data_IF_910063952960
#
_entry.id   IF_910063952960
#
_cell.length_a   1.000
_cell.length_b   1.000
_cell.length_c   1.000
_cell.angle_alpha   90.00
_cell.angle_beta   90.00
_cell.angle_gamma   90.00
#
_symmetry.space_group_name_H-M   'P 1'
#
loop_
_entity.id
_entity.type
_entity.pdbx_description
1 polymer ?
#
# COMPACT_ATOMS: atom_id res chain seq x y z
N UNK A 1 -11.17 25.24 15.42
CA UNK A 1 -10.34 24.40 15.41
C UNK A 1 -10.05 22.80 14.85
N UNK A 2 -10.95 22.41 13.91
CA UNK A 2 -11.53 20.96 14.01
C UNK A 2 -11.20 20.73 12.52
N UNK A 3 -10.93 21.68 11.68
CA UNK A 3 -9.75 21.06 10.24
C UNK A 3 -8.65 20.70 10.05
N UNK A 4 -7.99 20.81 11.48
CA UNK A 4 -6.06 20.38 10.92
C UNK A 4 -5.94 18.66 11.17
N UNK A 5 -6.82 17.72 11.96
CA UNK A 5 -6.85 17.07 12.42
C UNK A 5 -7.34 15.95 11.32
N UNK A 6 -8.17 15.86 10.50
CA UNK A 6 -9.00 16.00 9.25
C UNK A 6 -8.01 15.59 8.06
N UNK A 7 -6.96 16.61 8.30
CA UNK A 7 -6.11 16.30 7.02
C UNK A 7 -5.25 15.74 6.96
N UNK A 8 -4.73 15.63 8.35
CA UNK A 8 -3.53 14.72 8.76
C UNK A 8 -4.06 12.91 8.58
N UNK A 9 -5.25 12.83 8.92
CA UNK A 9 -5.68 11.03 8.28
C UNK A 9 -5.47 10.63 6.66
N UNK A 10 -5.94 11.79 5.92
CA UNK A 10 -5.35 11.97 4.98
C UNK A 10 -4.17 11.86 4.54
N UNK A 11 -3.17 12.76 4.51
CA UNK A 11 -1.89 12.93 4.90
C UNK A 11 -1.22 11.59 4.56
N UNK A 12 -1.08 10.29 6.02
CA UNK A 12 -0.75 9.37 6.10
C UNK A 12 -1.24 8.41 5.14
N UNK A 13 -2.01 8.60 4.40
CA UNK A 13 -2.99 7.56 3.81
C UNK A 13 -2.69 7.98 1.82
N UNK A 14 -2.11 9.18 1.37
CA UNK A 14 -2.51 9.84 0.02
C UNK A 14 -1.18 10.00 -0.88
N UNK A 15 -0.11 9.93 0.51
CA UNK A 15 1.47 10.30 0.10
C UNK A 15 1.97 9.15 -1.24
N UNK A 16 1.02 8.32 -2.09
CA UNK A 16 1.65 7.56 -3.20
C UNK A 16 0.94 7.62 -4.34
N UNK A 17 0.58 9.09 -4.87
CA UNK A 17 -0.12 9.68 -5.87
C UNK A 17 0.97 10.99 -6.08
N UNK A 18 1.86 10.61 -6.41
CA UNK A 18 2.79 11.51 -7.54
C UNK A 18 3.01 11.26 -8.65
N UNK A 19 2.26 12.30 -9.32
CA UNK A 19 2.10 12.10 -10.55
C UNK A 19 2.93 11.61 -12.12
N UNK A 20 2.48 10.42 -12.36
CA UNK A 20 2.89 9.98 -13.67
C UNK A 20 1.86 10.73 -14.67
N UNK A 21 2.65 11.94 -15.69
CA UNK A 21 1.99 12.71 -16.58
C UNK A 21 2.64 11.72 -17.95
N UNK A 22 1.85 10.65 -18.53
CA UNK A 22 2.20 9.43 -19.79
C UNK A 22 1.39 10.39 -20.80
N UNK A 23 2.73 11.41 -21.20
CA UNK A 23 2.53 11.91 -22.95
C UNK A 23 2.71 10.58 -23.63
N UNK A 24 1.88 10.59 -24.36
CA UNK A 24 1.92 8.88 -25.47
C UNK A 24 2.27 9.94 -26.65
N UNK A 25 3.43 10.12 -27.36
CA UNK A 25 3.31 10.37 -28.47
C UNK A 25 3.64 9.78 -29.49
N UNK A 26 2.05 9.10 -30.47
CA UNK A 26 2.13 8.71 -31.35
C UNK A 26 2.57 9.24 -32.81
N UNK A 27 3.75 8.50 -33.38
CA UNK A 27 4.57 9.02 -34.26
C UNK A 27 4.32 7.88 -35.65
N UNK A 28 2.70 7.99 -36.41
CA UNK A 28 2.74 7.19 -37.48
C UNK A 28 3.87 7.78 -38.58
N UNK A 29 4.22 7.16 -39.60
CA UNK A 29 5.39 7.23 -40.88
C UNK A 29 6.15 6.62 -41.16
N UNK A 30 6.27 6.24 -42.45
CA UNK A 30 7.28 5.58 -42.91
C UNK A 30 7.16 4.31 -43.99
N UNK A 31 7.27 4.42 -44.99
CA UNK A 31 6.85 4.01 -46.32
C UNK A 31 7.82 2.59 -46.38
N UNK A 32 7.20 1.83 -47.71
CA UNK A 32 7.92 0.56 -47.92
C UNK A 32 8.97 1.04 -49.29
N UNK A 33 10.16 0.60 -49.16
CA UNK A 33 11.23 0.47 -49.80
C UNK A 33 11.75 -0.78 -50.31
N UNK A 34 11.43 -1.08 -51.73
CA UNK A 34 11.95 -1.99 -52.41
C UNK A 34 13.00 -3.47 -52.34
N UNK A 35 12.23 -4.75 -53.08
CA UNK A 35 13.33 -5.60 -52.93
C UNK A 35 14.44 -5.73 -53.81
N UNK A 36 15.09 -6.09 -53.03
CA UNK A 36 16.33 -6.50 -54.58
C UNK A 36 17.16 -8.24 -53.81
N UNK A 37 16.58 -8.53 -54.99
CA UNK A 37 17.44 -10.18 -55.02
C UNK A 37 18.82 -10.79 -55.02
N UNK A 38 18.62 -11.65 -54.67
CA UNK A 38 20.69 -12.35 -55.09
C UNK A 38 21.39 -12.12 -53.86
N UNK A 39 21.99 -13.19 -53.48
CA UNK A 39 22.75 -14.01 -52.93
C UNK A 39 22.68 -15.77 -52.92
N UNK A 40 23.45 -16.33 -54.19
CA UNK A 40 23.51 -17.49 -54.57
C UNK A 40 24.08 -18.07 -53.29
N UNK A 41 23.56 -18.99 -52.45
CA UNK A 41 23.95 -20.11 -51.60
C UNK A 41 25.02 -20.92 -51.75
N UNK A 42 26.33 -20.46 -51.28
CA UNK A 42 27.23 -21.76 -51.23
C UNK A 42 26.97 -22.59 -50.14
N UNK A 43 26.56 -24.10 -51.15
CA UNK A 43 26.51 -25.67 -50.07
C UNK A 43 27.72 -25.69 -49.27
N UNK A 44 27.99 -25.52 -47.85
CA UNK A 44 28.95 -26.10 -47.38
C UNK A 44 28.22 -26.93 -46.55
N UNK A 45 29.13 -27.95 -46.55
CA UNK A 45 29.21 -29.21 -46.15
C UNK A 45 28.43 -29.74 -44.56
N UNK A 46 27.52 -30.58 -44.04
CA UNK A 46 27.10 -30.84 -43.20
C UNK A 46 28.30 -31.48 -41.97
N UNK A 47 28.43 -30.33 -41.30
CA UNK A 47 29.34 -30.59 -39.88
C UNK A 47 28.19 -31.44 -39.17
N UNK A 48 28.60 -32.46 -37.97
CA UNK A 48 27.89 -33.53 -37.06
C UNK A 48 27.47 -32.28 -36.66
N UNK A 49 25.82 -32.30 -36.29
CA UNK A 49 25.11 -31.59 -35.08
C UNK A 49 25.27 -32.41 -34.27
N UNK A 50 25.75 -32.09 -32.88
CA UNK A 50 26.04 -32.56 -31.50
C UNK A 50 24.65 -32.52 -31.40
N UNK A 51 23.95 -33.75 -31.47
CA UNK A 51 22.47 -33.65 -31.01
C UNK A 51 22.29 -33.91 -29.48
N UNK A 52 23.51 -33.10 -28.47
CA UNK A 52 23.17 -33.34 -27.44
C UNK A 52 21.91 -32.62 -26.86
N UNK A 53 21.34 -33.29 -25.88
CA UNK A 53 20.35 -32.19 -25.26
C UNK A 53 20.66 -30.95 -24.54
N UNK A 54 20.18 -29.77 -24.66
CA UNK A 54 21.09 -28.90 -23.68
C UNK A 54 20.53 -29.35 -22.11
N UNK A 55 21.38 -28.95 -21.44
CA UNK A 55 21.41 -29.34 -20.41
C UNK A 55 20.01 -28.87 -19.10
N UNK A 56 19.36 -29.67 -18.74
CA UNK A 56 18.26 -29.10 -18.62
C UNK A 56 18.26 -27.89 -17.39
N UNK A 57 17.67 -26.69 -17.80
CA UNK A 57 18.19 -25.78 -16.79
C UNK A 57 17.35 -26.42 -15.21
N UNK A 58 18.36 -26.10 -13.88
CA UNK A 58 17.55 -26.29 -12.86
C UNK A 58 16.17 -25.04 -12.94
N UNK A 59 15.59 -25.75 -12.09
CA UNK A 59 14.04 -25.32 -11.86
C UNK A 59 14.64 -23.83 -11.01
N UNK A 60 14.31 -22.42 -11.61
CA UNK A 60 14.49 -21.57 -10.45
C UNK A 60 13.31 -21.70 -9.59
N UNK A 61 14.00 -21.21 -8.33
CA UNK A 61 13.14 -21.24 -7.01
C UNK A 61 11.91 -19.96 -7.48
N UNK A 62 10.81 -20.88 -7.35
CA UNK A 62 8.98 -20.02 -7.35
C UNK A 62 9.41 -18.43 -6.63
N UNK A 63 9.01 -17.58 -7.98
CA UNK A 63 8.80 -15.98 -7.24
C UNK A 63 8.22 -16.15 -5.59
N UNK A 64 9.07 -15.13 -5.14
CA UNK A 64 7.78 -15.11 -3.53
C UNK A 64 6.52 -14.38 -3.60
N UNK A 65 5.91 -15.10 -3.19
CA UNK A 65 4.89 -14.69 -2.39
C UNK A 65 4.80 -13.30 -2.04
N UNK A 66 3.22 -12.71 -2.58
CA UNK A 66 2.65 -11.74 -1.70
C UNK A 66 3.21 -11.38 -0.62
N UNK A 67 2.95 -12.02 0.66
CA UNK A 67 3.01 -12.11 1.67
C UNK A 67 4.63 -12.53 2.26
N UNK A 68 5.30 -12.99 1.49
CA UNK A 68 6.87 -13.12 1.90
C UNK A 68 7.48 -11.76 1.12
N UNK A 69 7.22 -11.13 0.27
CA UNK A 69 7.73 -9.44 0.23
C UNK A 69 6.90 -8.36 0.89
N UNK A 70 6.03 -8.61 1.73
CA UNK A 70 5.60 -7.54 2.53
C UNK A 70 6.15 -8.05 4.39
N UNK A 71 6.62 -9.45 4.70
CA UNK A 71 7.20 -9.53 5.56
C UNK A 71 8.63 -9.04 5.55
N UNK A 72 9.33 -9.42 3.88
CA UNK A 72 10.92 -8.86 3.93
C UNK A 72 10.62 -6.86 4.00
N UNK A 73 9.66 -6.60 3.79
CA UNK A 73 9.66 -4.96 3.50
C UNK A 73 8.91 -4.13 4.66
N UNK A 74 8.04 -5.07 5.90
CA UNK A 74 7.78 -4.80 7.41
C UNK A 74 9.56 -5.17 7.92
N UNK A 75 10.15 -6.36 7.66
CA UNK A 75 11.72 -6.41 8.40
C UNK A 75 12.49 -5.18 8.32
N UNK A 76 12.55 -5.15 7.01
CA UNK A 76 13.46 -3.86 6.16
C UNK A 76 12.93 -2.75 7.27
N UNK A 77 11.52 -1.73 7.54
CA UNK A 77 11.11 -0.79 7.50
C UNK A 77 11.89 -0.38 9.15
N UNK A 78 11.28 -1.90 9.90
CA UNK A 78 11.73 -2.12 11.51
C UNK A 78 13.52 -1.60 11.47
N UNK A 79 14.18 -2.27 10.60
CA UNK A 79 15.56 -1.95 10.86
C UNK A 79 16.04 -0.69 10.28
N UNK A 80 15.16 -0.27 8.87
CA UNK A 80 15.81 1.30 8.57
C UNK A 80 15.95 2.77 9.52
N UNK A 81 17.12 3.45 9.42
CA UNK A 81 17.31 4.32 10.06
C UNK A 81 17.29 5.49 9.17
N UNK A 82 17.45 5.39 8.14
CA UNK A 82 17.45 6.34 6.94
C UNK A 82 16.00 7.08 6.45
N UNK A 83 15.20 8.10 6.88
CA UNK A 83 13.67 8.62 6.47
C UNK A 83 13.72 8.43 5.03
N UNK A 84 14.39 8.81 4.54
CA UNK A 84 14.85 8.58 2.56
C UNK A 84 13.73 6.82 2.24
N UNK A 85 14.90 6.09 3.13
CA UNK A 85 14.81 4.51 2.71
C UNK A 85 13.20 4.10 3.10
N UNK A 86 13.07 4.72 4.72
CA UNK A 86 11.64 4.25 5.25
C UNK A 86 10.53 5.10 4.43
N UNK A 87 10.89 6.30 3.75
CA UNK A 87 9.51 6.29 2.71
C UNK A 87 9.42 5.63 1.60
N UNK A 88 10.52 5.02 0.96
CA UNK A 88 10.22 4.03 0.36
C UNK A 88 9.91 2.91 0.58
N UNK A 89 10.10 2.36 1.57
CA UNK A 89 9.64 0.94 2.04
C UNK A 89 8.13 1.31 2.70
N UNK A 90 7.87 2.13 3.00
CA UNK A 90 6.10 2.96 3.16
C UNK A 90 5.48 2.34 2.14
N UNK A 91 5.70 3.12 1.53
CA UNK A 91 5.44 3.57 -0.11
C UNK A 91 5.21 1.95 -0.92
N UNK A 92 6.33 1.02 -0.96
CA UNK A 92 6.21 -0.47 -1.65
C UNK A 92 5.28 -1.31 -0.58
N UNK A 93 5.25 -0.91 0.55
CA UNK A 93 3.94 -1.79 1.61
C UNK A 93 2.43 -1.16 1.04
N UNK A 94 2.58 0.18 0.85
CA UNK A 94 1.16 0.73 0.70
C UNK A 94 0.50 0.12 -0.39
N UNK A 95 1.22 0.30 -1.47
CA UNK A 95 1.14 -0.39 -3.37
C UNK A 95 1.03 -1.69 -2.78
N UNK A 96 1.30 -2.83 -2.13
CA UNK A 96 1.53 -4.18 -1.75
C UNK A 96 -0.25 -4.42 -0.99
N UNK A 97 -0.55 -3.02 -0.57
CA UNK A 97 -1.92 -3.45 0.39
C UNK A 97 -2.90 -3.35 -0.68
N UNK A 98 -2.62 -2.32 -1.26
CA UNK A 98 -3.89 -2.06 -2.70
C UNK A 98 -3.83 -2.70 -3.58
N UNK A 99 -3.02 -3.95 -3.95
CA UNK A 99 -3.29 -5.04 -4.71
C UNK A 99 -3.67 -6.51 -4.33
N UNK A 100 -5.08 -6.97 -4.59
CA UNK A 100 -6.29 -7.99 -4.06
C UNK A 100 -5.64 -9.09 -4.71
N UNK A 101 -4.95 -8.70 -6.45
CA UNK A 101 -4.84 -10.63 -7.02
C UNK A 101 -6.00 -10.40 -7.68
N UNK A 102 -6.87 -9.65 -8.05
CA UNK A 102 -7.97 -9.79 -8.18
C UNK A 102 -7.87 -8.39 -9.59
N UNK A 103 -8.25 -8.07 -10.30
CA UNK A 103 -8.54 -7.57 -11.35
C UNK A 103 -9.80 -6.35 -11.20
N UNK A 104 -10.94 -7.13 -11.00
CA UNK A 104 -11.79 -6.63 -10.49
C UNK A 104 -11.73 -5.89 -9.04
N UNK A 105 -11.47 -6.28 -7.89
CA UNK A 105 -10.83 -6.21 -6.81
C UNK A 105 -9.89 -4.63 -6.97
N UNK A 106 -8.78 -4.62 -7.59
CA UNK A 106 -8.08 -3.64 -7.43
C UNK A 106 -8.73 -2.42 -8.66
N UNK A 107 -9.69 -2.74 -9.84
CA UNK A 107 -10.06 -1.45 -10.05
C UNK A 107 -11.45 -0.67 -8.89
N UNK A 108 -12.09 -1.61 -8.21
CA UNK A 108 -12.92 -1.17 -7.48
C UNK A 108 -12.35 -0.33 -6.27
N UNK A 109 -11.04 -1.12 -5.81
CA UNK A 109 -10.24 0.15 -4.95
C UNK A 109 -9.70 1.13 -5.41
N UNK A 110 -9.34 1.20 -6.52
CA UNK A 110 -8.98 2.77 -7.72
C UNK A 110 -9.99 3.38 -7.61
N UNK A 111 -11.22 3.14 -7.81
CA UNK A 111 -12.23 3.79 -7.77
C UNK A 111 -12.76 4.34 -6.12
N UNK A 112 -12.63 3.59 -5.20
CA UNK A 112 -13.15 3.87 -4.10
C UNK A 112 -12.11 4.80 -3.65
N UNK A 113 -10.70 4.78 -3.65
CA UNK A 113 -9.78 5.59 -3.35
C UNK A 113 -9.72 6.73 -4.17
N UNK A 114 -10.09 7.07 -5.14
CA UNK A 114 -10.47 8.23 -6.00
C UNK A 114 -11.77 9.14 -5.92
N UNK A 115 -12.58 8.52 -5.17
CA UNK A 115 -14.00 9.10 -4.67
C UNK A 115 -13.40 9.16 -3.26
N UNK A 116 -12.53 9.13 -2.70
CA UNK A 116 -12.11 9.31 -1.30
C UNK A 116 -11.12 10.24 -1.84
N UNK A 117 -10.68 10.71 -2.40
CA UNK A 117 -9.59 11.77 -2.79
C UNK A 117 -10.43 12.71 -3.51
N UNK A 118 -11.59 12.80 -4.03
CA UNK A 118 -12.84 13.60 -3.99
C UNK A 118 -13.69 13.95 -3.25
N UNK A 119 -13.42 13.52 -1.94
CA UNK A 119 -13.98 13.84 -0.78
C UNK A 119 -15.76 12.91 -1.25
N UNK A 120 -15.76 12.01 -2.02
CA UNK A 120 -17.55 11.38 -2.51
C UNK A 120 -17.04 10.11 -1.39
N UNK A 121 -17.41 10.80 -0.19
CA UNK A 121 -17.38 9.36 0.98
C UNK A 121 -18.22 8.38 0.96
N UNK A 122 -19.43 8.91 0.10
CA UNK A 122 -20.44 7.68 0.30
C UNK A 122 -20.28 6.72 -0.89
N UNK A 123 -20.18 7.44 -2.16
CA UNK A 123 -19.14 6.77 -3.24
C UNK A 123 -18.47 5.63 -2.81
N UNK A 124 -17.32 6.11 -2.11
CA UNK A 124 -16.20 5.55 -1.84
C UNK A 124 -16.73 3.94 -0.65
N UNK A 125 -17.39 4.60 -0.12
CA UNK A 125 -17.71 3.84 1.07
C UNK A 125 -18.81 2.68 0.43
N UNK A 126 -19.44 2.71 -0.27
CA UNK A 126 -20.59 1.44 -1.43
C UNK A 126 -19.30 0.76 -1.92
N UNK A 127 -18.36 1.42 -2.99
CA UNK A 127 -17.72 0.12 -3.35
C UNK A 127 -16.88 -0.28 -2.60
N UNK A 128 -16.25 0.46 -1.18
CA UNK A 128 -15.64 -0.91 -0.17
C UNK A 128 -16.64 -1.65 0.28
N UNK A 129 -17.86 -1.41 0.92
CA UNK A 129 -18.62 -2.58 1.04
C UNK A 129 -18.99 -3.32 0.02
N UNK A 130 -18.84 -3.07 -1.15
CA UNK A 130 -19.07 -4.34 -2.34
C UNK A 130 -17.34 -5.16 -2.12
N UNK A 131 -16.07 -4.32 -2.28
CA UNK A 131 -14.59 -5.19 -1.68
C UNK A 131 -14.83 -5.99 -0.58
N UNK A 132 -15.39 -5.53 0.26
CA UNK A 132 -15.87 -6.67 1.77
C UNK A 132 -16.21 -7.96 1.50
N UNK A 133 -17.65 -7.88 0.78
CA UNK A 133 -18.07 -8.88 0.44
C UNK A 133 -17.61 -9.61 -0.65
N UNK A 134 -16.90 -9.31 -1.85
CA UNK A 134 -16.68 -9.97 -2.60
C UNK A 134 -15.01 -10.61 -1.81
N UNK A 135 -14.17 -9.92 -1.37
CA UNK A 135 -13.05 -10.32 -1.03
C UNK A 135 -12.87 -9.78 0.79
N UNK A 136 -13.26 -10.61 1.66
CA UNK A 136 -13.41 -10.42 3.21
C UNK A 136 -11.87 -10.31 3.62
N UNK A 137 -10.72 -11.07 3.31
CA UNK A 137 -9.91 -11.19 3.75
C UNK A 137 -8.68 -10.26 3.29
N UNK A 138 -9.38 -9.23 2.72
CA UNK A 138 -8.45 -7.99 2.18
C UNK A 138 -8.41 -7.10 2.89
N UNK A 139 -7.09 -6.87 3.89
CA UNK A 139 -7.42 -5.96 4.83
C UNK A 139 -7.25 -4.79 4.60
N UNK A 140 -6.98 -4.30 3.40
CA UNK A 140 -6.87 -3.02 3.17
C UNK A 140 -8.13 -2.33 2.34
N UNK A 141 -8.91 -3.06 1.94
CA UNK A 141 -10.47 -2.70 1.61
C UNK A 141 -10.84 -2.38 3.41
N UNK A 142 -11.24 -3.25 4.32
CA UNK A 142 -11.68 -2.95 5.88
C UNK A 142 -10.92 -1.47 5.98
N UNK A 143 -9.68 -1.26 5.91
CA UNK A 143 -8.67 -0.26 6.31
C UNK A 143 -9.18 1.12 5.61
N UNK A 144 -9.44 0.94 4.20
CA UNK A 144 -9.94 2.54 3.47
C UNK A 144 -11.22 2.34 3.63
N UNK A 145 -12.39 1.70 4.26
CA UNK A 145 -13.61 1.71 4.89
C UNK A 145 -13.72 2.74 6.21
N UNK A 146 -12.47 1.98 7.06
CA UNK A 146 -12.48 2.59 8.55
C UNK A 146 -11.93 4.18 8.44
N UNK A 147 -10.88 4.20 7.14
CA UNK A 147 -11.16 6.01 6.86
C UNK A 147 -12.09 6.62 6.30
N UNK A 148 -12.93 5.92 5.49
CA UNK A 148 -14.10 6.56 4.58
C UNK A 148 -15.11 7.12 6.19
N UNK A 149 -15.26 6.03 7.10
CA UNK A 149 -16.03 6.05 7.89
C UNK A 149 -16.03 7.15 9.20
N UNK A 150 -14.63 7.00 9.59
CA UNK A 150 -13.81 7.99 10.11
C UNK A 150 -13.94 10.10 9.79
N UNK A 151 -14.15 10.06 8.38
CA UNK A 151 -13.88 10.89 7.70
C UNK A 151 -16.52 11.57 7.72
N UNK A 152 -16.70 10.11 7.98
CA UNK A 152 -18.26 10.33 8.27
C UNK A 152 -18.93 10.69 9.60
N UNK A 153 -17.53 11.02 10.41
CA UNK A 153 -17.80 11.01 11.74
C UNK A 153 -18.37 9.40 12.84
N UNK A 154 -18.48 8.56 11.71
CA UNK A 154 -18.75 6.86 12.36
C UNK A 154 -17.79 6.29 12.86
N UNK A 155 -17.32 7.07 14.48
CA UNK A 155 -15.98 6.44 14.93
C UNK A 155 -16.44 4.92 14.84
N UNK A 156 -17.32 4.66 15.55
CA UNK A 156 -17.74 3.04 16.01
C UNK A 156 -17.83 2.25 14.89
N UNK A 157 -17.98 2.74 13.78
CA UNK A 157 -17.71 1.87 12.54
C UNK A 157 -16.66 1.79 12.27
N UNK A 158 -16.02 2.56 12.25
CA UNK A 158 -14.34 2.61 11.79
C UNK A 158 -13.67 2.20 13.22
N UNK A 159 -13.96 1.91 14.31
CA UNK A 159 -12.87 1.17 14.86
C UNK A 159 -13.43 -0.34 14.65
N UNK A 160 -14.91 -0.68 14.13
CA UNK A 160 -14.94 -2.03 14.50
C UNK A 160 -14.09 -2.54 13.10
N UNK A 161 -13.72 -1.77 11.78
CA UNK A 161 -13.44 -2.01 10.91
C UNK A 161 -11.83 -1.87 11.14
N UNK A 162 -10.82 -1.26 12.01
CA UNK A 162 -9.38 -0.85 12.30
C UNK A 162 -9.38 -2.57 13.14
N UNK A 163 -10.20 -3.46 13.71
CA UNK A 163 -9.76 -4.12 14.71
C UNK A 163 -9.99 -5.74 13.52
N UNK A 164 -10.81 -5.24 12.64
CA UNK A 164 -10.50 -6.34 11.67
C UNK A 164 -9.26 -5.97 10.67
N UNK A 165 -9.10 -4.93 10.32
CA UNK A 165 -8.31 -4.68 9.64
C UNK A 165 -6.56 -5.65 10.66
N UNK A 166 -6.37 -5.36 12.10
CA UNK A 166 -5.51 -6.13 13.17
C UNK A 166 -5.90 -7.70 12.98
N UNK A 167 -6.83 -8.16 12.50
CA UNK A 167 -7.12 -9.62 13.24
C UNK A 167 -6.42 -9.91 11.46
N UNK A 168 -6.62 -9.13 10.21
CA UNK A 168 -5.96 -9.98 9.11
C UNK A 168 -4.67 -9.29 9.10
N UNK A 169 -4.25 -8.47 9.09
CA UNK A 169 -2.76 -7.97 9.24
C UNK A 169 -2.15 -7.44 10.84
N UNK A 170 -1.56 -7.80 11.92
CA UNK A 170 -1.42 -7.27 12.91
C UNK A 170 -0.20 -6.39 12.86
N UNK A 171 0.69 -6.23 11.87
CA UNK A 171 1.46 -5.18 11.58
C UNK A 171 1.00 -4.17 10.83
N UNK A 172 -0.27 -3.88 10.29
CA UNK A 172 -1.62 -3.05 9.99
C UNK A 172 -0.83 -1.22 10.56
N UNK A 173 0.33 -0.58 10.69
CA UNK A 173 0.43 1.17 11.42
C UNK A 173 0.01 1.52 11.19
N UNK A 174 -0.92 1.82 9.94
CA UNK A 174 -1.48 2.87 9.61
C UNK A 174 -2.92 2.78 10.44
N UNK A 175 -3.25 1.22 10.52
CA UNK A 175 -4.95 1.04 11.15
C UNK A 175 -4.19 1.00 12.69
N UNK A 176 -3.26 0.67 13.24
CA UNK A 176 -2.64 1.14 14.32
C UNK A 176 -2.95 2.62 14.97
N UNK A 177 -2.37 3.27 13.83
CA UNK A 177 -2.26 5.22 13.81
C UNK A 177 -3.61 5.44 14.02
N UNK A 178 -4.45 5.05 12.92
CA UNK A 178 -5.96 5.41 13.39
C UNK A 178 -6.68 5.10 14.20
N UNK A 179 -6.88 4.09 15.19
CA UNK A 179 -7.23 3.39 16.21
C UNK A 179 -6.87 4.47 17.15
N UNK A 180 -5.32 5.03 17.65
CA UNK A 180 -4.84 6.00 17.96
C UNK A 180 -5.22 7.32 18.17
N UNK A 181 -6.21 8.09 16.81
CA UNK A 181 -6.39 8.63 16.27
C UNK A 181 -8.09 9.13 16.90
N UNK A 182 -8.68 8.02 16.81
CA UNK A 182 -9.81 8.08 17.45
C UNK A 182 -9.96 7.58 19.15
N UNK A 183 -9.43 6.70 19.25
CA UNK A 183 -8.78 7.00 21.51
C UNK A 183 -8.61 8.30 21.35
N UNK A 184 -7.68 8.72 20.63
CA UNK A 184 -7.28 10.59 21.47
C UNK A 184 -8.58 11.65 21.66
N UNK A 185 -9.15 11.10 20.04
CA UNK A 185 -9.95 12.10 20.21
C UNK A 185 -11.38 11.86 21.05
N UNK A 186 -11.35 11.01 21.52
CA UNK A 186 -12.28 9.98 22.70
C UNK A 186 -11.65 10.18 23.77
N UNK A 187 -10.76 11.04 24.39
CA UNK A 187 -9.93 10.89 25.44
C UNK A 187 -9.54 9.98 26.93
N UNK A 188 -9.25 9.00 25.79
CA UNK A 188 -8.95 7.88 26.03
C UNK A 188 -6.97 7.72 25.60
N UNK A 189 -6.25 8.78 26.41
CA UNK A 189 -4.94 9.02 26.15
C UNK A 189 -4.07 7.98 26.57
N UNK A 190 -4.60 7.17 27.14
CA UNK A 190 -3.36 5.83 27.79
C UNK A 190 -3.97 4.66 26.33
N UNK A 191 -4.77 4.77 26.50
CA UNK A 191 -5.20 3.95 24.74
C UNK A 191 -4.65 4.25 23.45
N UNK A 192 -4.93 5.54 23.41
CA UNK A 192 -3.55 6.08 22.39
C UNK A 192 -2.85 5.88 22.08
N UNK A 193 -1.64 6.39 23.52
CA UNK A 193 -0.66 5.73 23.74
C UNK A 193 -0.05 5.07 22.97
N UNK A 194 -1.11 3.66 23.23
CA UNK A 194 -0.51 2.13 23.67
C UNK A 194 -0.75 1.91 21.89
N UNK A 195 -1.66 2.44 20.99
CA UNK A 195 -1.88 1.94 20.11
C UNK A 195 -0.87 3.29 18.91
N UNK A 196 -0.17 3.88 19.47
CA UNK A 196 0.61 4.63 18.66
C UNK A 196 2.06 3.98 18.75
N UNK A 197 2.18 4.08 19.87
CA UNK A 197 3.53 2.95 20.50
C UNK A 197 3.69 1.64 19.71
N UNK A 198 2.79 0.96 19.39
CA UNK A 198 2.87 -0.61 18.91
C UNK A 198 2.89 0.14 17.40
N UNK A 199 2.50 1.05 16.74
CA UNK A 199 2.75 1.33 15.37
C UNK A 199 3.95 1.60 15.07
N UNK A 200 4.71 2.26 16.31
CA UNK A 200 6.12 3.06 16.45
C UNK A 200 7.04 1.65 16.01
N UNK A 201 6.47 0.34 17.15
CA UNK A 201 7.38 -1.07 17.20
C UNK A 201 7.78 -1.47 15.45
N UNK A 202 6.55 -1.52 14.67
CA UNK A 202 6.49 -1.52 13.41
C UNK A 202 7.09 -0.43 12.48
N UNK A 203 7.19 0.67 12.52
CA UNK A 203 7.67 1.61 11.66
C UNK A 203 8.45 3.00 12.20
N UNK A 204 9.42 2.67 13.31
CA UNK A 204 10.56 3.43 14.49
C UNK A 204 10.49 4.74 13.73
N UNK A 205 10.71 4.47 12.06
CA UNK A 205 11.22 6.25 11.76
C UNK A 205 10.05 6.91 11.50
N UNK A 206 8.93 7.07 11.71
CA UNK A 206 7.55 7.47 11.14
C UNK A 206 7.57 8.64 12.15
N UNK A 207 8.08 9.91 11.63
CA UNK A 207 7.91 11.11 12.11
C UNK A 207 6.60 11.67 13.06
N UNK A 208 5.40 11.42 12.17
CA UNK A 208 4.34 11.70 12.96
C UNK A 208 3.61 10.98 13.96
N UNK A 209 3.99 9.53 13.97
CA UNK A 209 3.72 8.87 15.24
C UNK A 209 4.85 9.18 16.91
N UNK A 210 6.19 9.07 16.36
CA UNK A 210 6.94 9.96 17.24
C UNK A 210 6.35 11.41 17.97
N UNK A 211 5.65 12.32 17.00
CA UNK A 211 5.33 13.47 17.44
C UNK A 211 3.89 13.41 18.27
N UNK A 212 2.84 12.25 17.91
CA UNK A 212 1.72 12.23 19.06
C UNK A 212 2.19 11.31 20.03
N UNK A 213 2.97 10.29 20.06
CA UNK A 213 3.62 9.46 21.20
C UNK A 213 4.36 10.96 22.13
N UNK A 214 4.99 11.58 21.71
CA UNK A 214 6.03 13.10 22.32
C UNK A 214 5.13 13.65 23.45
N UNK A 215 3.90 14.33 22.37
CA UNK A 215 2.51 15.25 22.82
C UNK A 215 1.90 14.34 23.99
N UNK A 216 1.61 13.57 23.59
CA UNK A 216 0.59 12.57 24.52
C UNK A 216 1.30 12.20 25.70
N UNK A 217 2.59 11.62 26.09
CA UNK A 217 3.10 11.30 26.96
C UNK A 217 3.55 12.63 28.14
N UNK A 218 3.59 13.87 27.56
CA UNK A 218 3.49 15.09 28.41
C UNK A 218 2.97 15.52 28.40
N UNK A 219 1.33 15.18 27.90
CA UNK A 219 0.18 15.31 28.25
C UNK A 219 -0.43 14.62 29.54
N UNK A 220 -0.12 13.44 29.34
CA UNK A 220 -0.44 12.02 30.59
C UNK A 220 0.31 12.64 31.69
N UNK A 221 1.43 12.60 31.78
CA UNK A 221 2.23 13.21 33.07
C UNK A 221 1.62 14.75 33.47
N UNK A 222 1.66 15.29 32.91
CA UNK A 222 1.53 16.85 33.00
C UNK A 222 -0.30 16.94 33.71
N UNK A 223 -0.71 15.61 33.56
CA UNK A 223 -2.22 15.34 34.46
C UNK A 223 -2.20 14.43 35.70
N UNK A 224 -0.81 13.97 35.95
CA UNK A 224 -0.71 12.89 37.26
C UNK A 224 0.16 14.02 38.63
N UNK A 225 0.31 15.47 38.14
CA UNK A 225 0.65 16.16 39.26
C UNK A 225 -0.55 17.44 39.98
#
# INVERSE_FOLDING_TARGET
MIGFARIFFIGVFVAGLGGLSLAAAYRVGGTPGAVSAERIVSVADPAESDDSPPPKAKPEPPAPTRQQKLDDLFARLAASTDPAETDGLIAAIDRLNLESGSDTGDFLMARAVAALGSQNLQVSRALLDKLIILQPGWAEAWNKRATVRYLMDDERGSMADIARVLILEPRHFGALSGMGMILERGGFSDDALRAYRRALEIAPQLASLRAAVDRLTAAVKGQSL
#
